data_IF_666283612394
#
_entry.id   IF_666283612394
#
_cell.length_a   1.000
_cell.length_b   1.000
_cell.length_c   1.000
_cell.angle_alpha   90.00
_cell.angle_beta   90.00
_cell.angle_gamma   90.00
#
_symmetry.space_group_name_H-M   'P 1'
#
loop_
_entity.id
_entity.type
_entity.pdbx_description
1 polymer ?
#
# COMPACT_ATOMS: atom_id res chain seq x y z
N UNK A 1 2.04 16.42 -7.38
CA UNK A 1 2.73 15.40 -7.78
C UNK A 1 1.59 14.25 -7.64
N UNK A 2 1.40 13.77 -9.10
CA UNK A 2 -0.47 13.11 -9.19
C UNK A 2 0.13 11.39 -8.76
N UNK A 3 -0.66 11.26 -7.76
CA UNK A 3 -0.23 9.85 -7.22
C UNK A 3 -1.10 9.09 -8.32
N UNK A 4 0.01 7.68 -8.53
CA UNK A 4 -0.40 6.63 -9.51
C UNK A 4 -2.02 5.74 -9.51
N UNK A 5 -2.45 5.61 -10.60
CA UNK A 5 -3.15 4.03 -10.27
C UNK A 5 -3.45 3.15 -11.09
N UNK A 6 -3.25 1.71 -10.73
CA UNK A 6 -2.79 0.58 -11.02
C UNK A 6 -4.31 -0.07 -11.07
N UNK A 7 -4.70 -0.88 -12.28
CA UNK A 7 -5.73 -2.16 -12.30
C UNK A 7 -5.06 -3.42 -12.47
N UNK A 8 -5.13 -4.22 -12.11
CA UNK A 8 -5.27 -5.33 -11.89
C UNK A 8 -6.19 -6.69 -12.27
N UNK A 9 -6.02 -7.43 -13.34
CA UNK A 9 -6.95 -7.97 -13.57
C UNK A 9 -6.64 -9.74 -13.60
N UNK A 10 -7.68 -10.49 -13.02
CA UNK A 10 -7.38 -12.16 -13.17
C UNK A 10 -7.41 -13.03 -14.30
N UNK A 11 -6.39 -13.18 -15.33
CA UNK A 11 -6.19 -13.62 -16.47
C UNK A 11 -5.73 -15.54 -15.85
N UNK A 12 -6.07 -16.24 -16.81
CA UNK A 12 -5.63 -17.53 -16.88
C UNK A 12 -6.66 -18.58 -16.55
N UNK A 13 -7.45 -18.09 -16.82
CA UNK A 13 -9.39 -19.10 -15.60
C UNK A 13 -10.08 -19.52 -16.66
N UNK A 14 -9.81 -19.28 -17.67
CA UNK A 14 -10.96 -19.26 -19.13
C UNK A 14 -11.26 -20.46 -19.20
N UNK A 15 -10.52 -21.51 -19.02
CA UNK A 15 -11.03 -22.89 -19.49
C UNK A 15 -11.27 -23.48 -18.12
N UNK A 16 -10.35 -23.21 -17.28
CA UNK A 16 -11.86 -23.93 -15.60
C UNK A 16 -13.09 -23.19 -15.48
N UNK A 17 -13.68 -21.70 -15.56
CA UNK A 17 -14.50 -21.17 -15.67
C UNK A 17 -15.25 -21.79 -17.01
N UNK A 18 -14.84 -21.64 -18.22
CA UNK A 18 -15.69 -23.12 -18.67
C UNK A 18 -15.97 -23.99 -18.42
N UNK A 19 -15.36 -25.27 -17.71
CA UNK A 19 -15.36 -26.23 -17.08
C UNK A 19 -16.60 -26.71 -16.03
N UNK A 20 -16.38 -25.35 -15.38
CA UNK A 20 -17.47 -25.26 -13.91
C UNK A 20 -18.92 -24.70 -14.69
N UNK A 21 -18.91 -24.32 -16.22
CA UNK A 21 -20.15 -23.46 -16.49
C UNK A 21 -20.97 -24.90 -16.84
N UNK A 22 -19.95 -25.71 -17.73
CA UNK A 22 -20.85 -26.71 -18.06
C UNK A 22 -21.81 -27.35 -17.05
N UNK A 23 -21.17 -27.21 -15.39
CA UNK A 23 -22.19 -28.26 -14.89
C UNK A 23 -23.58 -27.42 -15.00
N UNK A 24 -24.72 -28.10 -14.98
CA UNK A 24 -26.04 -27.74 -15.86
C UNK A 24 -26.75 -26.83 -14.73
N UNK A 25 -26.47 -27.82 -13.51
CA UNK A 25 -27.50 -26.66 -12.35
C UNK A 25 -26.97 -26.25 -11.04
N UNK A 26 -25.75 -25.94 -11.05
CA UNK A 26 -24.40 -25.13 -10.10
C UNK A 26 -24.14 -24.25 -10.83
N UNK A 27 -23.47 -24.40 -12.04
CA UNK A 27 -21.98 -24.01 -12.42
C UNK A 27 -22.32 -21.97 -12.43
N UNK A 28 -23.31 -21.64 -12.99
CA UNK A 28 -23.29 -19.99 -13.02
C UNK A 28 -23.71 -19.65 -11.39
N UNK A 29 -24.21 -20.13 -10.25
CA UNK A 29 -24.31 -19.91 -8.93
C UNK A 29 -22.48 -19.63 -8.27
N UNK A 30 -22.27 -21.11 -8.80
CA UNK A 30 -21.04 -21.36 -8.34
C UNK A 30 -19.73 -19.76 -8.61
N UNK A 31 -19.90 -19.52 -9.94
CA UNK A 31 -19.44 -18.62 -10.35
C UNK A 31 -19.48 -17.49 -9.96
N UNK A 32 -21.04 -16.88 -9.84
CA UNK A 32 -21.19 -16.09 -9.03
C UNK A 32 -20.89 -15.54 -7.59
N UNK A 33 -20.82 -16.52 -6.74
CA UNK A 33 -20.54 -16.67 -5.79
C UNK A 33 -18.21 -16.79 -5.22
N UNK A 34 -17.80 -17.49 -6.65
CA UNK A 34 -16.27 -17.08 -6.39
C UNK A 34 -16.31 -16.00 -6.55
N UNK A 35 -16.94 -14.96 -7.61
CA UNK A 35 -16.79 -13.32 -7.56
C UNK A 35 -17.00 -12.57 -6.68
N UNK A 36 -17.60 -12.91 -5.97
CA UNK A 36 -18.26 -12.61 -4.31
C UNK A 36 -17.37 -12.89 -3.68
N UNK A 37 -16.94 -13.65 -3.51
CA UNK A 37 -15.70 -13.92 -2.67
C UNK A 37 -14.50 -13.27 -2.90
N UNK A 38 -13.94 -13.22 -4.33
CA UNK A 38 -12.86 -12.66 -5.15
C UNK A 38 -12.93 -11.10 -4.46
N UNK A 39 -14.35 -10.53 -4.86
CA UNK A 39 -14.44 -9.17 -4.78
C UNK A 39 -13.65 -8.89 -3.18
N UNK A 40 -14.56 -9.63 -1.98
CA UNK A 40 -14.45 -9.33 -1.07
C UNK A 40 -12.74 -9.55 0.01
N UNK A 41 -11.98 -10.35 -0.44
CA UNK A 41 -11.01 -11.25 -0.38
C UNK A 41 -9.78 -10.91 -1.09
N UNK A 42 -9.72 -10.88 -2.17
CA UNK A 42 -8.46 -9.88 -2.80
C UNK A 42 -7.57 -9.03 -2.76
N UNK A 43 -8.49 -7.90 -1.83
CA UNK A 43 -7.44 -6.69 -1.87
C UNK A 43 -6.76 -7.33 -0.42
N UNK A 44 -7.30 -8.34 0.56
CA UNK A 44 -6.28 -8.93 1.78
C UNK A 44 -5.64 -9.94 1.18
N UNK A 45 -5.34 -10.48 0.05
CA UNK A 45 -4.59 -11.40 -0.39
C UNK A 45 -3.46 -10.44 -0.87
N UNK A 46 -3.59 -9.26 -1.73
CA UNK A 46 -2.45 -8.44 -2.11
C UNK A 46 -1.97 -7.56 -1.08
N UNK A 47 -2.73 -7.34 0.04
CA UNK A 47 -1.88 -6.63 1.09
C UNK A 47 -1.56 -7.51 1.46
N UNK A 48 -1.42 -8.60 1.91
CA UNK A 48 -0.46 -9.61 2.60
C UNK A 48 1.08 -9.80 1.78
N UNK A 49 0.63 -9.88 0.77
CA UNK A 49 2.07 -10.01 -0.01
C UNK A 49 2.63 -8.22 -0.16
N UNK A 50 2.38 -7.30 -0.37
CA UNK A 50 2.99 -6.14 -0.23
C UNK A 50 3.47 -6.27 1.20
N UNK A 51 2.64 -6.84 2.28
CA UNK A 51 3.24 -6.45 3.66
C UNK A 51 4.14 -7.49 3.86
N UNK A 52 4.32 -8.24 3.04
CA UNK A 52 5.85 -9.53 3.30
C UNK A 52 6.95 -8.46 3.04
N UNK A 53 6.93 -7.72 2.06
CA UNK A 53 8.00 -7.46 1.65
C UNK A 53 8.11 -5.62 2.17
N UNK A 54 7.43 -4.86 2.00
CA UNK A 54 7.26 -3.51 2.53
C UNK A 54 6.78 -3.79 4.08
N UNK A 55 7.74 -2.78 4.28
CA UNK A 55 7.37 -2.39 6.16
C UNK A 55 5.94 -1.59 6.02
N UNK A 56 5.05 -1.65 5.58
CA UNK A 56 3.96 -0.76 5.86
C UNK A 56 2.63 -2.11 6.34
N UNK A 57 1.67 -1.19 7.08
CA UNK A 57 0.88 -1.36 8.17
C UNK A 57 0.01 -2.02 6.61
N UNK A 58 -0.77 -3.29 7.37
CA UNK A 58 -1.88 -3.88 6.36
C UNK A 58 -2.99 -3.01 6.19
N UNK A 59 -3.44 -2.30 7.26
CA UNK A 59 -4.89 -1.35 7.12
C UNK A 59 -4.53 -0.49 6.36
N UNK A 60 -3.39 0.49 5.98
CA UNK A 60 -2.71 1.30 4.80
C UNK A 60 -2.85 1.01 3.38
N UNK A 61 -3.25 -0.50 3.08
CA UNK A 61 -3.26 -0.77 1.56
C UNK A 61 -4.67 -1.52 2.00
N UNK A 62 -5.40 -1.79 2.46
CA UNK A 62 -6.78 -2.82 2.01
C UNK A 62 -7.61 -1.81 3.55
N UNK A 63 -8.92 -1.71 3.35
CA UNK A 63 -9.96 -1.45 4.34
C UNK A 63 -10.00 -2.42 4.91
N UNK A 64 -10.01 -2.18 6.22
CA UNK A 64 -10.51 -3.24 7.47
C UNK A 64 -11.91 -4.31 7.13
N UNK A 65 -12.61 -5.00 7.62
CA UNK A 65 -13.42 -5.86 7.55
C UNK A 65 -15.04 -5.08 8.33
N UNK A 66 -15.93 -4.44 7.40
CA UNK A 66 -16.55 -3.57 8.70
C UNK A 66 -16.72 -2.41 8.76
N UNK A 67 -15.53 -1.38 8.25
CA UNK A 67 -15.48 -0.06 8.55
C UNK A 67 -14.74 0.91 8.34
N UNK A 68 -15.53 2.11 7.84
CA UNK A 68 -15.10 3.23 6.82
C UNK A 68 -13.50 2.79 7.21
N UNK A 69 -12.74 3.07 5.98
CA UNK A 69 -11.28 2.89 6.03
C UNK A 69 -10.40 4.17 6.46
N UNK A 70 -10.12 4.20 7.84
CA UNK A 70 -9.94 5.52 8.92
C UNK A 70 -8.59 5.88 8.33
N UNK A 71 -7.43 5.02 8.06
CA UNK A 71 -6.24 5.64 7.41
C UNK A 71 -5.70 5.01 6.17
N UNK A 72 -6.54 4.69 5.35
CA UNK A 72 -5.88 4.03 3.89
C UNK A 72 -5.03 5.31 3.10
N UNK A 73 -3.99 4.97 2.70
CA UNK A 73 -2.80 5.50 2.34
C UNK A 73 -3.32 6.47 0.35
N UNK A 74 -4.67 5.64 0.06
CA UNK A 74 -5.03 5.55 -1.06
C UNK A 74 -6.78 4.60 -0.70
N UNK A 75 -7.55 5.02 -1.89
CA UNK A 75 -8.26 3.83 -2.47
C UNK A 75 -8.14 2.43 -2.77
N UNK A 76 -8.98 1.73 -2.41
CA UNK A 76 -8.62 0.12 -3.53
C UNK A 76 -10.58 0.23 -3.96
N UNK A 77 -10.88 0.22 -5.20
CA UNK A 77 -12.20 -0.62 -6.29
C UNK A 77 -12.20 -2.06 -6.86
N UNK A 78 -13.02 -2.65 -6.55
CA UNK A 78 -13.31 -3.94 -7.22
C UNK A 78 -14.86 -4.04 -7.83
N UNK A 79 -14.11 -4.27 -9.18
CA UNK A 79 -15.27 -4.32 -10.36
C UNK A 79 -15.56 -5.35 -10.93
N UNK A 80 -16.56 -5.10 -11.80
CA UNK A 80 -16.88 -6.64 -12.46
C UNK A 80 -17.33 -7.71 -12.34
N UNK A 81 -18.55 -8.38 -13.49
CA UNK A 81 -19.74 -8.94 -12.76
C UNK A 81 -19.45 -10.70 -13.30
N UNK A 82 -18.11 -10.67 -13.89
CA UNK A 82 -17.52 -12.04 -13.99
C UNK A 82 -16.36 -12.28 -13.43
N UNK A 83 -15.62 -13.77 -13.69
CA UNK A 83 -14.33 -13.43 -13.31
C UNK A 83 -12.95 -12.96 -14.51
N UNK A 84 -13.55 -12.96 -15.63
CA UNK A 84 -13.17 -12.63 -16.36
C UNK A 84 -12.69 -10.86 -16.71
N UNK A 85 -13.88 -10.35 -15.82
CA UNK A 85 -14.02 -9.15 -15.75
C UNK A 85 -13.45 -8.47 -14.84
N UNK A 86 -13.04 -9.30 -13.72
CA UNK A 86 -12.99 -8.78 -12.09
C UNK A 86 -11.77 -8.13 -12.90
N UNK A 87 -11.78 -6.43 -12.27
CA UNK A 87 -10.63 -5.50 -11.98
C UNK A 87 -10.37 -5.20 -10.80
N UNK A 88 -9.50 -4.96 -10.19
CA UNK A 88 -8.96 -4.64 -9.07
C UNK A 88 -8.07 -3.43 -9.38
N UNK A 89 -8.69 -2.32 -8.61
CA UNK A 89 -8.35 -0.72 -8.81
C UNK A 89 -7.39 0.08 -7.62
N UNK A 90 -6.44 0.03 -7.68
CA UNK A 90 -5.75 0.81 -6.39
C UNK A 90 -5.29 2.51 -7.10
N UNK A 91 -5.81 3.03 -6.35
CA UNK A 91 -5.06 4.53 -6.41
C UNK A 91 -4.39 5.06 -5.25
N UNK A 92 -3.66 5.99 -5.44
CA UNK A 92 -2.86 6.21 -4.07
C UNK A 92 -1.61 7.35 -4.41
N UNK A 93 -2.13 8.34 -3.04
CA UNK A 93 -0.73 9.58 -3.36
C UNK A 93 0.45 8.87 -3.24
N UNK A 94 2.11 8.94 -3.03
CA UNK A 94 3.40 8.98 -2.99
C UNK A 94 2.74 9.04 -1.31
N UNK A 95 3.52 8.26 -0.33
CA UNK A 95 3.06 8.46 0.61
C UNK A 95 4.64 8.80 1.86
N UNK A 96 4.44 9.28 2.96
CA UNK A 96 5.69 10.15 3.99
C UNK A 96 6.22 8.45 4.51
N UNK A 97 7.60 9.08 4.91
CA UNK A 97 8.24 8.08 5.46
C UNK A 97 8.23 7.60 6.98
N UNK A 98 7.04 8.43 7.41
CA UNK A 98 6.04 7.72 8.63
C UNK A 98 5.55 6.64 8.58
N UNK A 99 4.85 6.41 7.15
CA UNK A 99 4.55 5.32 6.89
C UNK A 99 5.43 4.16 7.14
N UNK A 100 6.53 4.20 7.12
CA UNK A 100 7.90 3.29 6.83
C UNK A 100 8.54 3.07 7.90
N UNK A 101 7.85 3.32 9.01
CA UNK A 101 8.77 3.21 10.52
C UNK A 101 9.80 4.07 10.51
N UNK A 102 10.00 5.84 10.27
CA UNK A 102 10.65 6.63 10.32
C UNK A 102 11.00 6.67 12.22
N UNK A 103 12.30 6.74 12.04
CA UNK A 103 12.87 7.29 13.04
C UNK A 103 13.80 8.25 13.27
N UNK A 104 13.51 9.50 14.59
CA UNK A 104 13.05 9.34 15.82
C UNK A 104 11.47 10.22 15.29
N UNK A 105 10.56 9.42 15.38
CA UNK A 105 9.29 9.83 15.20
C UNK A 105 8.99 11.66 15.27
N UNK A 106 9.39 12.04 16.61
CA UNK A 106 9.14 13.71 16.62
C UNK A 106 11.01 14.51 16.33
N UNK A 107 10.54 15.33 16.13
CA UNK A 107 12.29 15.99 16.59
C UNK A 107 12.82 16.22 18.29
N UNK A 108 13.88 15.70 18.44
CA UNK A 108 14.41 15.51 19.91
C UNK A 108 14.60 16.98 19.96
N UNK A 109 14.30 18.25 20.85
CA UNK A 109 14.32 19.43 21.07
C UNK A 109 15.78 19.84 21.31
N UNK A 110 16.27 21.41 20.77
CA UNK A 110 17.98 21.25 20.56
C UNK A 110 18.98 20.27 20.68
N UNK A 111 18.75 19.08 19.54
CA UNK A 111 19.44 17.90 19.61
C UNK A 111 19.59 17.79 17.83
N UNK A 112 20.50 17.41 17.67
CA UNK A 112 20.98 17.14 16.01
C UNK A 112 20.96 15.52 15.74
N UNK A 113 19.87 15.40 14.73
CA UNK A 113 18.96 13.88 14.48
C UNK A 113 19.43 13.34 13.38
N UNK A 114 19.34 12.27 13.23
CA UNK A 114 19.51 11.52 11.91
C UNK A 114 18.17 11.07 11.81
N UNK A 115 17.31 10.58 10.37
CA UNK A 115 16.00 10.36 10.00
C UNK A 115 16.85 9.24 9.32
N UNK A 116 16.15 7.94 9.79
CA UNK A 116 15.63 6.78 9.20
C UNK A 116 14.95 6.49 9.03
N UNK A 117 14.68 5.55 7.74
CA UNK A 117 13.34 4.76 7.66
C UNK A 117 13.31 3.59 6.79
N UNK A 118 12.68 2.91 6.65
CA UNK A 118 12.61 1.46 6.58
C UNK A 118 11.32 1.03 5.30
N UNK A 119 11.49 1.11 3.98
CA UNK A 119 10.61 1.00 3.17
C UNK A 119 10.19 -0.74 3.12
N UNK A 120 11.51 -1.09 2.48
CA UNK A 120 11.80 -2.45 2.49
C UNK A 120 12.10 -2.91 3.45
N UNK A 121 11.51 -3.90 3.88
CA UNK A 121 11.90 -5.02 5.73
C UNK A 121 13.05 -5.48 5.36
N UNK A 122 13.77 -5.14 6.27
CA UNK A 122 15.16 -5.26 6.56
C UNK A 122 16.22 -4.37 5.60
N UNK A 123 15.87 -3.54 5.46
CA UNK A 123 16.51 -2.35 4.74
C UNK A 123 16.04 -0.96 4.78
N UNK A 124 17.21 -0.80 6.27
CA UNK A 124 16.67 0.86 7.14
C UNK A 124 18.24 1.73 6.13
N UNK A 125 17.02 2.41 5.77
CA UNK A 125 18.01 3.63 5.30
C UNK A 125 18.19 4.79 6.02
N UNK A 126 19.48 5.47 5.67
CA UNK A 126 19.10 7.01 6.41
C UNK A 126 18.79 7.96 5.29
N UNK A 127 18.01 8.82 5.27
CA UNK A 127 17.11 9.83 4.60
C UNK A 127 17.57 11.20 4.63
N UNK A 128 17.79 11.43 5.70
CA UNK A 128 18.73 12.54 6.29
C UNK A 128 19.25 12.88 7.64
N UNK A 129 20.10 14.19 7.91
CA UNK A 129 20.32 14.54 9.09
C UNK A 129 20.07 15.48 9.64
N UNK A 130 19.42 16.32 10.41
CA UNK A 130 19.33 17.59 10.64
C UNK A 130 20.78 17.98 12.05
N UNK A 131 21.38 19.13 11.54
CA UNK A 131 22.42 20.29 12.49
C UNK A 131 21.58 20.91 13.45
N UNK A 132 21.93 20.50 14.52
CA UNK A 132 21.47 22.07 15.28
C UNK A 132 22.84 22.37 15.97
N UNK A 133 23.41 23.18 14.85
CA UNK A 133 24.47 24.21 14.75
C UNK A 133 23.90 25.85 15.03
N UNK A 134 23.88 25.43 16.54
CA UNK A 134 23.80 27.21 16.97
C UNK A 134 25.13 27.85 16.87
N UNK A 135 26.22 27.46 15.81
CA UNK A 135 27.09 28.42 15.75
C UNK A 135 27.03 29.54 14.96
N UNK A 136 26.77 30.64 15.49
CA UNK A 136 26.85 31.33 15.09
C UNK A 136 27.67 31.85 13.61
N UNK A 137 27.73 31.68 12.36
CA UNK A 137 28.75 32.01 10.81
C UNK A 137 29.54 30.65 10.68
N UNK A 138 28.96 29.44 10.87
CA UNK A 138 29.17 27.81 10.21
C UNK A 138 28.30 28.06 9.60
N UNK A 139 29.56 27.95 8.00
CA UNK A 139 29.15 28.03 6.50
C UNK A 139 27.81 26.89 6.35
N UNK A 140 27.16 27.63 5.88
CA UNK A 140 25.02 27.02 4.95
C UNK A 140 25.82 26.38 4.11
N UNK A 141 27.06 26.20 3.37
CA UNK A 141 27.55 25.05 2.46
C UNK A 141 27.50 23.53 2.90
N UNK A 142 27.12 23.31 3.38
CA UNK A 142 27.09 21.81 4.21
C UNK A 142 25.62 21.02 4.73
N UNK A 143 25.17 21.91 4.49
CA UNK A 143 23.37 21.77 4.78
C UNK A 143 22.78 20.99 3.35
N UNK A 144 23.63 20.40 2.49
CA UNK A 144 23.04 19.83 1.71
C UNK A 144 21.58 18.93 2.10
N UNK A 145 21.46 18.44 3.56
CA UNK A 145 20.72 17.43 3.87
C UNK A 145 19.94 18.25 5.07
N UNK A 146 19.46 19.15 4.69
CA UNK A 146 18.57 19.92 6.09
C UNK A 146 17.38 19.25 5.59
N UNK A 147 16.88 17.98 6.35
CA UNK A 147 15.42 17.70 6.50
C UNK A 147 14.92 17.89 8.13
N UNK A 148 14.07 18.72 7.92
CA UNK A 148 13.42 19.87 9.19
C UNK A 148 12.11 18.92 9.30
N UNK A 149 11.80 18.45 10.90
CA UNK A 149 10.79 17.79 10.96
C UNK A 149 9.63 18.94 11.56
N UNK A 150 8.48 18.82 10.85
CA UNK A 150 8.15 19.43 10.98
C UNK A 150 6.75 19.23 12.46
N UNK A 151 6.60 20.36 13.35
CA UNK A 151 6.09 20.57 14.71
C UNK A 151 4.92 19.80 14.63
N UNK A 152 3.58 18.72 14.00
CA UNK A 152 2.83 18.59 13.81
C UNK A 152 1.88 18.66 15.29
N UNK A 153 1.62 20.35 15.36
CA UNK A 153 1.20 20.59 16.36
C UNK A 153 -0.60 21.09 15.74
N UNK A 154 -1.08 19.79 15.53
CA UNK A 154 -2.39 19.89 15.66
C UNK A 154 -3.15 19.88 16.82
N UNK A 155 -4.08 20.34 17.17
CA UNK A 155 -4.89 20.27 18.37
C UNK A 155 -5.78 18.90 18.28
N UNK A 156 -5.67 18.20 17.43
CA UNK A 156 -6.51 17.07 17.80
C UNK A 156 -5.45 15.72 17.75
N UNK A 157 -5.04 15.31 18.65
CA UNK A 157 -4.13 14.13 18.60
C UNK A 157 -2.97 13.23 17.55
N UNK A 158 -2.17 14.30 17.78
CA UNK A 158 -1.12 12.66 17.63
C UNK A 158 -0.36 12.65 16.13
N UNK A 159 -0.66 13.72 14.78
CA UNK A 159 0.36 13.71 13.86
C UNK A 159 1.78 13.54 13.72
N UNK A 160 2.39 12.10 13.52
CA UNK A 160 3.60 12.17 13.58
C UNK A 160 4.50 13.41 12.71
N UNK A 161 4.87 14.23 13.07
CA UNK A 161 5.88 15.16 12.52
C UNK A 161 6.00 14.55 11.22
N UNK A 162 5.68 15.47 10.49
CA UNK A 162 6.30 14.72 8.74
C UNK A 162 7.83 15.26 8.25
N UNK A 163 8.72 14.93 7.73
CA UNK A 163 9.80 15.80 6.74
C UNK A 163 9.45 16.13 5.74
N UNK A 164 10.65 17.21 6.14
CA UNK A 164 10.06 18.19 5.19
C UNK A 164 11.58 18.47 4.83
N UNK A 165 12.21 18.80 3.23
CA UNK A 165 13.67 19.34 2.83
C UNK A 165 13.47 20.26 2.53
N UNK A 166 14.51 21.17 2.88
CA UNK A 166 14.53 22.17 2.56
C UNK A 166 15.23 22.91 1.34
N UNK A 167 14.61 23.29 0.00
CA UNK A 167 14.92 23.46 -1.25
C UNK A 167 15.87 24.42 -1.47
N UNK A 168 16.06 25.73 -0.60
CA UNK A 168 16.61 26.94 -1.13
C UNK A 168 17.21 27.45 0.50
N UNK A 169 17.93 28.60 0.55
CA UNK A 169 18.03 28.89 1.77
C UNK A 169 16.69 29.93 2.04
N UNK A 170 15.87 30.12 1.19
CA UNK A 170 14.47 30.95 2.32
C UNK A 170 14.21 30.20 3.30
N UNK A 171 13.16 30.54 4.14
CA UNK A 171 12.61 29.69 5.14
C UNK A 171 11.43 29.14 4.52
N UNK A 172 10.73 29.65 3.48
CA UNK A 172 9.77 29.04 3.52
C UNK A 172 9.56 27.96 2.13
N UNK A 173 10.62 28.06 1.55
CA UNK A 173 10.61 27.04 0.29
C UNK A 173 11.48 25.35 0.61
N UNK A 174 10.12 25.10 1.29
CA UNK A 174 10.08 23.57 2.09
C UNK A 174 9.66 22.80 1.32
N UNK A 175 10.08 21.31 1.32
CA UNK A 175 9.31 20.72 0.22
C UNK A 175 9.00 18.96 0.70
N UNK A 176 7.99 18.22 1.11
CA UNK A 176 7.59 17.80 2.06
C UNK A 176 8.39 16.32 1.30
N UNK A 177 8.62 15.84 2.16
CA UNK A 177 10.02 14.29 1.51
C UNK A 177 8.38 13.01 1.45
N UNK A 178 8.94 12.71 0.58
CA UNK A 178 7.84 11.39 -0.13
C UNK A 178 8.39 10.25 -0.37
N UNK A 179 8.08 9.12 -0.25
CA UNK A 179 8.45 7.70 -1.22
C UNK A 179 7.70 6.96 -1.59
N UNK A 180 7.81 5.97 -2.03
CA UNK A 180 6.66 5.30 -2.79
C UNK A 180 5.35 5.37 -2.21
N UNK A 181 4.28 4.88 -3.51
CA UNK A 181 2.91 5.00 -3.03
C UNK A 181 2.13 3.50 -3.15
N UNK A 182 1.54 2.75 -2.66
CA UNK A 182 0.46 1.95 -2.74
C UNK A 182 0.62 1.32 -3.95
N UNK A 183 -0.19 2.27 -5.22
CA UNK A 183 -0.09 1.20 -6.41
C UNK A 183 1.22 1.07 -7.12
N UNK A 184 2.34 1.56 -6.53
CA UNK A 184 4.23 1.66 -6.99
C UNK A 184 4.46 0.33 -6.45
N UNK A 185 4.26 -0.51 -4.75
CA UNK A 185 4.64 -1.20 -4.03
C UNK A 185 3.62 -2.41 -4.83
N UNK A 186 2.72 -2.34 -5.21
CA UNK A 186 1.74 -3.57 -6.03
C UNK A 186 2.61 -3.93 -7.31
N UNK A 187 2.87 -3.06 -8.36
CA UNK A 187 3.47 -3.54 -10.09
C UNK A 187 5.24 -3.50 -9.35
N UNK A 188 5.56 -3.50 -8.41
CA UNK A 188 7.12 -3.68 -8.32
C UNK A 188 7.48 -5.01 -8.46
N UNK A 189 8.50 -5.39 -9.50
CA UNK A 189 9.07 -6.39 -9.40
C UNK A 189 9.20 -7.25 -8.49
N UNK A 190 9.41 -7.03 -6.91
CA UNK A 190 9.43 -7.60 -5.72
C UNK A 190 8.16 -8.31 -5.41
N UNK A 191 7.07 -8.03 -5.96
CA UNK A 191 5.93 -8.14 -5.36
C UNK A 191 4.82 -8.63 -6.31
N UNK A 192 4.44 -8.09 -7.50
CA UNK A 192 3.53 -8.11 -8.50
C UNK A 192 3.78 -9.96 -9.17
N UNK A 193 4.38 -10.39 -9.13
CA UNK A 193 4.53 -11.64 -10.07
C UNK A 193 3.84 -12.77 -8.63
N UNK A 194 4.70 -12.54 -7.32
CA UNK A 194 3.47 -13.18 -5.91
C UNK A 194 2.13 -12.70 -5.98
N UNK A 195 1.83 -11.57 -6.01
CA UNK A 195 0.59 -10.92 -6.31
C UNK A 195 -0.35 -11.59 -7.17
N UNK A 196 0.20 -11.94 -8.65
CA UNK A 196 -0.65 -12.65 -9.67
C UNK A 196 -1.05 -14.14 -9.39
N UNK A 197 0.57 -15.14 -8.96
CA UNK A 197 0.20 -15.78 -8.49
C UNK A 197 -0.48 -16.48 -7.61
N UNK A 198 -0.90 -15.53 -6.78
CA UNK A 198 -1.82 -15.82 -5.36
C UNK A 198 -3.14 -15.77 -5.67
N UNK A 199 -3.34 -14.31 -6.81
CA UNK A 199 -5.03 -14.10 -7.01
C UNK A 199 -5.22 -15.63 -7.96
N UNK A 200 -4.24 -15.93 -9.13
CA UNK A 200 -4.82 -16.83 -9.42
C UNK A 200 -5.17 -18.17 -8.54
N UNK A 201 -4.17 -18.72 -7.87
CA UNK A 201 -4.42 -19.61 -6.91
C UNK A 201 -5.68 -19.86 -5.96
N UNK A 202 -5.79 -18.61 -5.41
CA UNK A 202 -6.95 -18.45 -4.24
C UNK A 202 -8.31 -18.41 -5.09
N UNK A 203 -8.16 -17.88 -6.62
CA UNK A 203 -9.54 -17.95 -7.00
C UNK A 203 -9.66 -19.53 -8.30
N UNK A 204 -8.89 -19.80 -8.63
CA UNK A 204 -8.94 -20.87 -8.87
C UNK A 204 -9.47 -22.49 -7.46
N UNK A 205 -9.28 -21.84 -6.43
CA UNK A 205 -9.49 -22.94 -5.28
C UNK A 205 -10.89 -22.59 -5.22
N UNK A 206 -11.33 -21.08 -4.89
CA UNK A 206 -12.76 -20.87 -4.89
C UNK A 206 -13.78 -21.45 -6.01
N UNK A 207 -13.03 -21.49 -7.07
CA UNK A 207 -13.65 -21.60 -8.01
C UNK A 207 -14.13 -23.69 -8.63
N UNK A 208 -13.15 -24.62 -8.01
CA UNK A 208 -13.30 -25.16 -7.63
C UNK A 208 -14.46 -25.71 -6.46
N UNK A 209 -13.94 -25.59 -5.09
CA UNK A 209 -14.84 -25.17 -3.61
C UNK A 209 -16.32 -25.08 -4.08
N UNK A 210 -16.51 -24.16 -4.65
CA UNK A 210 -18.11 -23.81 -4.39
C UNK A 210 -19.29 -24.43 -5.57
N UNK A 211 -18.70 -25.25 -6.52
CA UNK A 211 -19.16 -26.28 -7.29
C UNK A 211 -19.43 -27.73 -6.40
N UNK A 212 -19.13 -27.92 -5.25
CA UNK A 212 -18.79 -28.84 -4.65
C UNK A 212 -20.35 -28.83 -3.25
N UNK A 213 -20.42 -27.32 -2.68
CA UNK A 213 -21.23 -27.08 -2.02
C UNK A 213 -22.55 -27.09 -2.49
N UNK A 214 -22.43 -27.10 -3.93
CA UNK A 214 -24.09 -26.87 -4.75
C UNK A 214 -24.89 -28.50 -5.03
N UNK A 215 -23.70 -29.23 -5.18
CA UNK A 215 -24.06 -31.14 -5.54
C UNK A 215 -24.52 -31.37 -4.24
N UNK A 216 -24.00 -31.14 -3.27
CA UNK A 216 -24.84 -31.69 -1.80
C UNK A 216 -25.91 -31.30 -1.22
N UNK A 217 -26.43 -30.38 -2.20
CA UNK A 217 -27.94 -29.66 -1.67
C UNK A 217 -29.03 -30.65 -2.90
N UNK A 218 -28.74 -31.29 -3.30
CA UNK A 218 -29.88 -32.02 -4.32
C UNK A 218 -29.54 -33.67 -3.53
#
# INVERSE_FOLDING_TARGET
MAGGSISIQIENLRQLVADVQAIEAGGRKAISSTVKDVKARAPGWIAQEVTAVYNIKKGEITPSSGGKPKKMAGSVNVSGETIEELTITYSGRMLTPVHFGMTPKTAPPGKSYTLRMQVVKGQKKVIGRYLNTRTPGGPYSERSHNILMGTGNTKAGGVSAIPFQRMSRTRTDIKKFTTISVPSMITSERTNEKIMTRLQEETAKRLQHNPVSYTHLT
#
